data_IF_123158399749
#
_entry.id   IF_123158399749
#
_cell.length_a   1.000
_cell.length_b   1.000
_cell.length_c   1.000
_cell.angle_alpha   90.00
_cell.angle_beta   90.00
_cell.angle_gamma   90.00
#
_symmetry.space_group_name_H-M   'P 1'
#
loop_
_entity.id
_entity.type
_entity.pdbx_description
1 polymer ?
#
# COMPACT_ATOMS: atom_id res chain seq x y z
N UNK A 1 -49.55 5.82 5.41
CA UNK A 1 -48.90 6.01 4.99
C UNK A 1 -46.96 6.54 5.65
N UNK A 2 -46.22 5.67 5.29
CA UNK A 2 -44.71 5.98 6.22
C UNK A 2 -44.26 6.29 4.73
N UNK A 3 -43.89 7.51 4.68
CA UNK A 3 -43.00 7.71 3.25
C UNK A 3 -41.37 7.21 4.15
N UNK A 4 -40.93 6.13 4.38
CA UNK A 4 -39.38 5.96 4.28
C UNK A 4 -38.40 6.11 2.79
N UNK A 5 -38.15 6.99 3.05
CA UNK A 5 -37.20 8.02 1.96
C UNK A 5 -35.87 7.30 3.21
N UNK A 6 -35.46 6.28 2.56
CA UNK A 6 -34.34 5.15 2.79
C UNK A 6 -33.18 6.77 2.60
N UNK A 7 -33.13 7.75 3.28
CA UNK A 7 -31.82 8.76 3.25
C UNK A 7 -30.69 7.83 3.61
N UNK A 8 -29.66 8.23 2.65
CA UNK A 8 -28.51 7.54 2.97
C UNK A 8 -27.39 8.77 3.84
N UNK A 9 -27.23 7.74 4.84
CA UNK A 9 -27.06 7.92 6.52
C UNK A 9 -25.49 9.19 6.03
N UNK A 10 -25.88 10.83 6.62
CA UNK A 10 -25.01 11.72 6.14
C UNK A 10 -24.02 11.96 7.23
N UNK A 11 -22.76 12.05 7.08
CA UNK A 11 -21.48 12.30 7.90
C UNK A 11 -21.45 13.65 8.32
N UNK A 12 -21.22 13.84 9.78
CA UNK A 12 -21.52 15.49 10.55
C UNK A 12 -19.79 16.12 10.05
N UNK A 13 -18.77 15.26 9.51
CA UNK A 13 -17.69 15.98 8.76
C UNK A 13 -17.20 14.82 7.57
N UNK A 14 -17.46 15.89 5.97
CA UNK A 14 -17.39 14.92 5.17
C UNK A 14 -15.92 14.17 4.98
N UNK A 15 -15.85 13.24 4.31
CA UNK A 15 -14.43 12.24 3.66
C UNK A 15 -13.94 13.66 2.92
N UNK A 16 -12.40 14.18 2.95
CA UNK A 16 -12.11 15.06 1.51
C UNK A 16 -10.78 14.03 1.51
N UNK A 17 -11.04 13.65 -0.27
CA UNK A 17 -10.24 13.43 -0.81
C UNK A 17 -8.98 13.93 -1.17
N UNK A 18 -7.67 13.34 -0.96
CA UNK A 18 -6.32 14.42 -0.72
C UNK A 18 -5.54 12.93 -2.18
N UNK A 19 -4.97 13.59 -3.26
CA UNK A 19 -4.29 12.81 -4.10
C UNK A 19 -2.81 13.12 -3.47
N UNK A 20 -2.18 12.25 -4.38
CA UNK A 20 -0.16 12.68 -4.30
C UNK A 20 0.38 12.35 -5.53
N UNK A 21 1.55 13.03 -5.53
CA UNK A 21 2.85 12.87 -6.22
C UNK A 21 3.66 12.07 -5.86
N UNK A 22 4.57 11.48 -6.29
CA UNK A 22 5.86 11.22 -6.13
C UNK A 22 6.63 12.04 -6.71
N UNK A 23 8.15 12.41 -5.41
CA UNK A 23 9.33 12.96 -6.44
C UNK A 23 10.19 11.99 -5.71
N UNK A 24 11.09 11.45 -7.06
CA UNK A 24 12.49 10.39 -6.43
C UNK A 24 13.49 11.30 -6.62
N UNK A 25 14.34 10.19 -6.14
CA UNK A 25 15.98 11.08 -6.24
C UNK A 25 16.39 9.39 -6.40
N UNK A 26 17.63 9.88 -7.06
CA UNK A 26 18.19 8.05 -7.27
C UNK A 26 19.98 8.85 -6.37
N UNK A 27 20.32 7.68 -5.53
CA UNK A 27 20.78 7.80 -4.46
C UNK A 27 22.24 7.19 -4.85
N UNK A 28 22.57 7.07 -6.08
CA UNK A 28 23.98 6.65 -6.39
C UNK A 28 24.13 5.43 -5.83
N UNK A 29 23.59 4.70 -5.02
CA UNK A 29 24.25 3.72 -4.40
C UNK A 29 23.77 2.00 -5.38
N UNK A 30 24.43 1.55 -5.70
CA UNK A 30 24.10 0.31 -6.62
C UNK A 30 24.83 -1.03 -5.81
N UNK A 31 23.91 -2.00 -5.83
CA UNK A 31 24.18 -3.52 -5.84
C UNK A 31 24.14 -3.94 -6.89
N UNK A 32 25.03 -4.81 -7.06
CA UNK A 32 25.16 -5.86 -8.36
C UNK A 32 25.03 -7.05 -7.95
N UNK A 33 25.42 -7.48 -6.31
CA UNK A 33 24.81 -9.03 -5.81
C UNK A 33 24.77 -8.82 -4.45
N UNK A 34 23.88 -10.09 -4.04
CA UNK A 34 23.15 -10.13 -2.84
C UNK A 34 23.59 -9.39 -1.47
N UNK A 35 25.11 -9.91 -1.13
CA UNK A 35 25.88 -9.93 -0.16
C UNK A 35 26.08 -8.13 -0.34
N UNK A 36 26.21 -7.11 -1.51
CA UNK A 36 26.19 -5.96 -1.90
C UNK A 36 24.99 -5.01 -1.58
N UNK A 37 24.07 -5.73 -2.20
CA UNK A 37 22.31 -5.35 -1.43
C UNK A 37 22.10 -5.36 0.02
N UNK A 38 22.59 -6.61 0.80
CA UNK A 38 22.52 -6.27 2.60
C UNK A 38 23.41 -5.14 3.21
N UNK A 39 24.51 -5.04 2.36
CA UNK A 39 25.77 -3.89 2.71
C UNK A 39 25.33 -2.65 3.12
N UNK A 40 24.51 -1.94 1.55
CA UNK A 40 23.93 -0.79 1.10
C UNK A 40 22.57 -0.97 2.05
N UNK A 41 21.78 -1.20 2.49
CA UNK A 41 20.81 -1.21 3.09
C UNK A 41 20.92 -0.89 4.38
N UNK A 42 22.07 -0.79 4.93
CA UNK A 42 22.39 -0.53 6.55
C UNK A 42 22.76 1.24 6.27
N UNK A 43 23.33 1.54 4.71
CA UNK A 43 23.89 2.45 4.56
C UNK A 43 22.55 3.77 4.11
N UNK A 44 21.05 3.25 3.48
CA UNK A 44 20.26 4.22 3.17
C UNK A 44 19.51 4.82 3.76
N UNK A 45 19.04 5.90 3.78
CA UNK A 45 17.53 6.14 4.72
C UNK A 45 16.62 5.38 4.68
N UNK A 46 15.53 5.63 5.39
CA UNK A 46 14.49 4.37 5.65
C UNK A 46 13.81 5.25 4.48
N UNK A 47 13.37 6.16 3.66
CA UNK A 47 12.50 6.95 3.03
C UNK A 47 13.18 5.85 1.41
N UNK A 48 14.42 5.30 1.60
CA UNK A 48 14.78 4.38 0.39
C UNK A 48 13.66 2.90 0.63
N UNK A 49 14.12 2.26 1.83
CA UNK A 49 13.18 1.30 2.22
C UNK A 49 11.54 1.85 1.74
N UNK A 50 11.13 3.11 2.40
CA UNK A 50 9.64 2.77 1.89
C UNK A 50 9.59 2.99 -0.04
N UNK A 51 10.16 3.70 -0.69
CA UNK A 51 10.07 3.38 -1.95
C UNK A 51 10.33 2.34 -2.68
N UNK A 52 11.14 1.25 -1.89
CA UNK A 52 11.18 -0.13 -2.73
C UNK A 52 10.02 -0.79 -2.28
N UNK A 53 9.17 -0.52 -1.07
CA UNK A 53 8.05 -1.58 -0.54
C UNK A 53 7.16 -0.83 -0.71
N UNK A 54 6.47 0.37 -0.38
CA UNK A 54 5.12 0.65 0.27
C UNK A 54 4.96 1.65 -1.12
N UNK A 55 5.62 2.22 -1.67
CA UNK A 55 5.46 2.88 -3.07
C UNK A 55 5.71 2.04 -4.34
N UNK A 56 5.94 0.89 -4.10
CA UNK A 56 5.52 -0.03 -4.97
C UNK A 56 4.44 -0.36 -5.41
N UNK A 57 3.49 -0.21 -4.72
CA UNK A 57 1.84 -0.04 -5.02
C UNK A 57 1.51 1.14 -5.91
N UNK A 58 1.87 2.50 -5.61
CA UNK A 58 1.84 3.41 -6.61
C UNK A 58 2.36 3.15 -8.11
N UNK A 59 3.50 2.38 -8.29
CA UNK A 59 4.47 2.52 -9.44
C UNK A 59 4.00 1.57 -10.43
N UNK A 60 3.39 0.67 -9.28
CA UNK A 60 2.30 -0.80 -9.81
C UNK A 60 0.94 -0.47 -10.08
N UNK A 61 0.43 0.20 -10.23
CA UNK A 61 -1.47 0.95 -9.83
C UNK A 61 -2.07 -0.16 -10.75
N UNK A 62 -2.09 0.03 -11.75
CA UNK A 62 -2.61 -0.96 -12.79
C UNK A 62 -2.09 -2.27 -13.16
N UNK A 63 -0.85 -2.87 -12.94
CA UNK A 63 -0.22 -3.88 -13.09
C UNK A 63 -0.40 -5.01 -11.92
N UNK A 64 -0.69 -6.29 -12.46
CA UNK A 64 -0.70 -7.68 -11.30
C UNK A 64 0.98 -7.75 -11.61
N UNK A 65 1.53 -7.75 -10.48
CA UNK A 65 3.03 -7.84 -10.35
C UNK A 65 3.39 -9.60 -9.40
N UNK A 66 4.38 -10.15 -10.43
CA UNK A 66 4.69 -11.45 -9.37
C UNK A 66 4.70 -11.17 -7.67
N UNK A 67 5.69 -10.35 -7.51
CA UNK A 67 6.27 -10.03 -6.53
C UNK A 67 6.04 -8.52 -5.67
N UNK A 68 5.45 -8.16 -4.34
CA UNK A 68 4.81 -6.97 -3.81
C UNK A 68 6.08 -5.60 -3.64
N UNK A 69 7.06 -6.21 -4.14
CA UNK A 69 8.16 -5.04 -3.57
C UNK A 69 9.44 -5.13 -4.59
N UNK A 70 10.57 -4.45 -4.74
CA UNK A 70 11.59 -4.26 -5.22
C UNK A 70 12.69 -5.08 -5.46
N UNK A 71 13.03 -5.09 -4.04
CA UNK A 71 13.72 -6.63 -3.32
C UNK A 71 13.63 -8.11 -4.06
N UNK A 72 12.55 -8.18 -3.71
CA UNK A 72 11.66 -9.25 -4.10
C UNK A 72 11.68 -9.94 -5.69
N UNK A 73 11.44 -8.85 -6.29
CA UNK A 73 11.52 -8.81 -7.70
C UNK A 73 12.88 -8.65 -7.89
N UNK A 74 13.97 -7.80 -7.84
CA UNK A 74 14.89 -7.91 -7.94
C UNK A 74 15.83 -9.02 -7.72
N UNK A 75 15.75 -9.70 -6.64
CA UNK A 75 16.17 -11.01 -6.18
C UNK A 75 15.76 -11.79 -7.45
N UNK A 76 14.40 -12.38 -7.39
CA UNK A 76 13.89 -13.54 -8.74
C UNK A 76 14.09 -13.00 -9.94
N UNK A 77 14.48 -11.75 -10.30
CA UNK A 77 14.35 -11.99 -11.90
C UNK A 77 15.75 -11.62 -11.97
N UNK A 78 16.51 -10.33 -11.25
CA UNK A 78 17.67 -10.09 -11.85
C UNK A 78 19.08 -10.65 -11.48
N UNK A 79 18.81 -10.63 -9.97
CA UNK A 79 20.24 -11.81 -9.30
C UNK A 79 19.57 -13.32 -9.50
N UNK A 80 18.78 -13.86 -10.22
CA UNK A 80 18.32 -15.03 -10.26
C UNK A 80 18.40 -15.93 -9.17
N UNK A 81 17.68 -15.79 -8.37
CA UNK A 81 17.75 -16.21 -6.86
C UNK A 81 16.13 -15.88 -6.50
N UNK A 82 15.30 -16.93 -7.35
CA UNK A 82 14.16 -17.39 -6.71
C UNK A 82 13.87 -17.54 -5.52
N UNK A 83 14.31 -18.47 -4.85
CA UNK A 83 14.10 -18.55 -3.31
C UNK A 83 14.55 -17.30 -2.13
N UNK A 84 15.46 -16.99 -2.88
CA UNK A 84 15.53 -15.19 -1.80
C UNK A 84 14.40 -14.10 -2.42
N UNK A 85 13.60 -14.40 -3.39
CA UNK A 85 12.61 -13.67 -3.96
C UNK A 85 11.50 -13.92 -3.53
N UNK A 86 10.82 -14.95 -3.41
CA UNK A 86 9.90 -15.79 -2.65
C UNK A 86 10.27 -15.62 -0.73
N UNK A 87 11.05 -15.51 -0.61
CA UNK A 87 11.24 -15.17 0.77
C UNK A 87 10.69 -13.48 1.25
N UNK A 88 11.20 -12.74 0.24
CA UNK A 88 11.29 -11.46 0.40
C UNK A 88 9.81 -10.95 -0.05
N UNK A 89 9.15 -11.93 -0.81
CA UNK A 89 8.04 -11.20 -1.36
C UNK A 89 6.94 -11.40 -0.57
N UNK A 90 7.07 -12.49 0.79
CA UNK A 90 5.66 -12.67 1.55
C UNK A 90 5.94 -11.30 3.13
N UNK A 91 6.43 -10.79 2.70
CA UNK A 91 6.58 -9.40 3.62
C UNK A 91 5.84 -8.74 3.35
N UNK A 92 4.65 -8.37 4.20
CA UNK A 92 3.51 -7.47 3.85
C UNK A 92 4.33 -5.90 4.59
N UNK A 93 4.56 -5.08 4.11
CA UNK A 93 5.30 -3.50 4.58
C UNK A 93 4.15 -2.66 5.26
N UNK A 94 2.46 -3.12 5.08
CA UNK A 94 2.03 -3.14 6.03
C UNK A 94 1.40 -3.38 7.48
N UNK A 95 2.32 -4.76 7.50
CA UNK A 95 1.85 -5.20 8.98
C UNK A 95 2.90 -4.41 10.05
N UNK A 96 3.86 -3.33 9.29
CA UNK A 96 5.20 -3.07 10.23
C UNK A 96 4.94 -1.54 10.69
N UNK A 97 5.15 -1.72 11.83
CA UNK A 97 4.50 0.04 13.17
C UNK A 97 5.94 1.17 12.33
N UNK A 98 6.98 0.46 12.12
CA UNK A 98 7.96 1.38 11.22
C UNK A 98 8.76 0.61 9.70
N UNK A 99 9.23 1.71 9.70
CA UNK A 99 10.35 1.24 8.18
C UNK A 99 11.64 0.60 8.59
N UNK A 100 12.41 1.18 9.74
CA UNK A 100 13.21 0.39 10.24
C UNK A 100 13.03 -1.18 10.97
N UNK A 101 11.88 -1.45 11.05
CA UNK A 101 11.46 -3.16 11.76
C UNK A 101 11.70 -3.39 10.61
N UNK A 102 10.37 -2.92 9.45
CA UNK A 102 10.48 -3.82 8.08
C UNK A 102 11.86 -4.16 7.47
N UNK A 103 12.84 -2.82 7.60
CA UNK A 103 14.81 -3.12 7.27
C UNK A 103 15.39 -4.43 7.67
N UNK A 104 15.15 -4.01 8.87
CA UNK A 104 15.70 -5.26 9.66
C UNK A 104 15.21 -6.33 9.43
N UNK A 105 14.21 -6.56 9.26
CA UNK A 105 13.45 -8.10 8.45
C UNK A 105 13.98 -8.36 7.56
N UNK A 106 13.65 -7.50 5.89
CA UNK A 106 14.17 -7.52 4.85
C UNK A 106 15.94 -8.13 5.06
N UNK A 107 16.65 -7.71 6.25
CA UNK A 107 18.08 -8.04 6.12
C UNK A 107 18.06 -9.25 6.67
N UNK A 108 17.78 -9.30 8.12
CA UNK A 108 17.49 -10.93 8.26
C UNK A 108 17.23 -11.92 7.05
N UNK A 109 16.22 -11.69 6.50
CA UNK A 109 16.12 -12.98 5.79
C UNK A 109 17.53 -12.67 4.60
N UNK A 110 17.47 -11.69 4.17
CA UNK A 110 19.45 -11.81 3.24
C UNK A 110 20.42 -12.47 3.74
N UNK A 111 20.53 -12.63 5.13
CA UNK A 111 21.69 -12.81 5.54
C UNK A 111 21.23 -14.39 5.84
N UNK A 112 19.99 -14.39 6.73
CA UNK A 112 20.32 -15.84 6.92
C UNK A 112 20.12 -16.41 5.39
N UNK A 113 19.79 -15.97 4.39
CA UNK A 113 19.61 -16.83 2.83
C UNK A 113 20.62 -17.34 2.32
N UNK A 114 22.08 -16.05 2.52
CA UNK A 114 23.20 -16.19 2.79
C UNK A 114 24.32 -17.00 3.36
N UNK A 115 24.02 -16.97 4.37
CA UNK A 115 24.60 -18.22 5.49
C UNK A 115 24.21 -19.73 5.31
N UNK A 116 23.08 -19.99 4.37
CA UNK A 116 22.91 -21.31 4.24
C UNK A 116 22.90 -21.47 2.87
N UNK A 117 23.42 -20.74 1.28
CA UNK A 117 23.79 -20.46 0.36
C UNK A 117 24.90 -20.29 -0.05
N UNK A 118 26.08 -20.38 0.43
CA UNK A 118 27.81 -19.85 0.49
C UNK A 118 28.10 -19.94 -1.10
N UNK A 119 27.18 -20.89 -2.06
CA UNK A 119 28.04 -20.31 -3.33
C UNK A 119 26.93 -19.88 -4.37
N UNK A 120 25.91 -18.86 -3.71
CA UNK A 120 24.86 -17.84 -5.15
C UNK A 120 25.56 -17.10 -5.17
N UNK A 121 26.74 -16.45 -4.29
CA UNK A 121 27.52 -14.81 -4.14
C UNK A 121 27.57 -13.76 -5.83
N UNK A 122 27.54 -14.64 -6.58
CA UNK A 122 28.22 -13.90 -7.47
C UNK A 122 27.42 -14.19 -9.10
N UNK A 123 25.78 -13.78 -9.09
CA UNK A 123 25.51 -13.98 -10.30
C UNK A 123 26.44 -12.58 -11.45
N UNK A 124 27.44 -12.99 -12.04
CA UNK A 124 27.97 -11.92 -12.82
C UNK A 124 26.87 -12.20 -14.13
N UNK A 125 26.68 -10.09 -14.60
CA UNK A 125 25.67 -9.94 -15.72
C UNK A 125 24.39 -9.82 -15.17
N UNK A 126 24.25 -9.59 -13.96
CA UNK A 126 22.85 -8.97 -13.31
C UNK A 126 22.62 -7.83 -13.85
N UNK A 127 21.34 -6.87 -14.00
CA UNK A 127 20.78 -5.71 -13.73
C UNK A 127 21.33 -5.22 -12.43
N UNK A 128 21.87 -4.42 -11.95
CA UNK A 128 22.35 -3.87 -10.87
C UNK A 128 21.02 -3.24 -9.88
N UNK A 129 20.78 -3.88 -8.47
CA UNK A 129 19.80 -2.95 -8.02
C UNK A 129 20.03 -1.04 -7.63
N UNK A 130 19.57 -0.66 -8.27
CA UNK A 130 19.49 1.32 -7.91
C UNK A 130 18.65 1.31 -6.93
N UNK A 131 19.51 1.96 -5.68
CA UNK A 131 18.47 2.39 -4.38
C UNK A 131 18.44 4.00 -4.51
N UNK A 132 16.90 3.93 -4.87
CA UNK A 132 16.14 5.45 -5.25
C UNK A 132 15.21 5.51 -3.37
N UNK A 133 15.30 6.91 -3.23
CA UNK A 133 14.18 7.28 -2.51
C UNK A 133 13.31 8.49 -2.80
N UNK A 134 12.25 8.50 -2.04
CA UNK A 134 10.95 9.16 -2.56
C UNK A 134 10.35 9.90 -0.95
N UNK A 135 9.90 11.18 -1.65
CA UNK A 135 8.85 11.98 -1.00
C UNK A 135 7.65 12.04 -1.98
N UNK A 136 6.71 11.98 -1.01
CA UNK A 136 5.49 12.44 -1.09
C UNK A 136 4.72 13.58 -1.07
N UNK A 137 4.06 13.73 -1.98
CA UNK A 137 3.74 15.42 -2.05
C UNK A 137 2.21 15.48 -2.43
N UNK A 138 1.30 15.74 -1.14
CA UNK A 138 -0.10 16.01 -1.28
C UNK A 138 -0.22 16.66 -2.39
N UNK A 139 -1.77 16.45 -2.96
CA UNK A 139 -2.29 17.30 -3.88
C UNK A 139 -3.50 17.46 -3.41
N UNK A 140 -4.56 17.98 -3.04
CA UNK A 140 -5.86 18.50 -2.51
C UNK A 140 -6.56 18.20 -3.38
N UNK A 141 -7.39 17.50 -3.26
CA UNK A 141 -8.86 17.11 -4.73
C UNK A 141 -10.21 18.27 -4.22
N UNK A 142 -10.48 18.94 -5.41
CA UNK A 142 -11.69 19.54 -4.81
C UNK A 142 -13.00 18.46 -4.86
N UNK A 143 -12.80 17.22 -4.24
CA UNK A 143 -13.87 16.23 -3.83
C UNK A 143 -14.19 15.93 -2.70
N UNK A 144 -15.44 16.13 -2.27
CA UNK A 144 -15.48 15.40 -0.59
C UNK A 144 -16.95 14.20 -0.90
N UNK A 145 -17.00 13.55 0.13
CA UNK A 145 -17.96 12.61 0.27
C UNK A 145 -18.50 13.28 1.71
N UNK A 146 -20.16 13.28 1.74
CA UNK A 146 -20.80 13.27 3.24
C UNK A 146 -21.53 11.84 3.21
N UNK A 147 -21.65 10.98 2.42
CA UNK A 147 -22.59 9.82 2.29
C UNK A 147 -21.76 8.62 1.93
N UNK A 148 -22.38 7.35 2.30
CA UNK A 148 -21.96 6.31 1.15
C UNK A 148 -21.64 6.28 0.18
N UNK A 149 -23.36 6.49 -0.36
CA UNK A 149 -23.04 6.76 -2.01
C UNK A 149 -22.04 7.68 -2.62
N UNK A 150 -21.87 8.92 -2.33
CA UNK A 150 -21.07 10.44 -2.72
C UNK A 150 -19.50 9.52 -2.40
N UNK A 151 -19.25 8.73 -1.49
CA UNK A 151 -17.91 7.82 -1.36
C UNK A 151 -17.81 6.90 -1.95
N UNK A 152 -18.17 5.90 -2.23
CA UNK A 152 -18.68 4.74 -3.20
C UNK A 152 -18.25 5.64 -4.83
N UNK A 153 -18.79 6.47 -5.00
CA UNK A 153 -18.80 7.36 -6.51
C UNK A 153 -17.70 7.82 -6.60
N UNK A 154 -16.89 8.75 -5.89
CA UNK A 154 -15.39 9.08 -5.37
C UNK A 154 -14.66 7.93 -5.46
N UNK A 155 -14.57 7.23 -4.62
CA UNK A 155 -13.54 5.87 -4.99
C UNK A 155 -13.42 5.24 -6.16
N UNK A 156 -14.58 5.57 -6.91
CA UNK A 156 -14.49 4.53 -8.33
C UNK A 156 -13.83 5.68 -9.13
N UNK A 157 -14.00 6.80 -9.28
CA UNK A 157 -13.40 8.06 -9.58
C UNK A 157 -11.82 8.80 -9.31
N UNK A 158 -12.09 8.74 -8.48
CA UNK A 158 -10.55 9.01 -7.64
C UNK A 158 -9.47 8.27 -8.46
N UNK A 159 -8.23 9.14 -9.28
CA UNK A 159 -6.81 8.66 -9.81
C UNK A 159 -6.49 7.74 -8.40
N UNK A 160 -5.89 7.08 -9.21
CA UNK A 160 -4.96 6.04 -7.70
C UNK A 160 -3.64 6.50 -6.98
N UNK A 161 -3.31 7.55 -7.12
CA UNK A 161 -2.68 8.50 -6.21
C UNK A 161 -3.28 9.19 -5.06
N UNK A 162 -4.81 9.34 -5.43
CA UNK A 162 -5.50 9.56 -4.24
C UNK A 162 -5.93 8.05 -3.55
N UNK A 163 -6.26 7.50 -3.90
CA UNK A 163 -6.22 5.93 -3.34
C UNK A 163 -5.02 5.06 -2.71
N UNK A 164 -3.78 5.28 -3.43
CA UNK A 164 -2.50 5.16 -2.52
C UNK A 164 -2.36 6.13 -1.04
N UNK A 165 -2.62 7.29 -1.10
CA UNK A 165 -2.60 8.25 -0.22
C UNK A 165 -3.18 7.77 1.11
N UNK A 166 -4.57 7.56 0.51
CA UNK A 166 -5.45 7.15 1.96
C UNK A 166 -5.79 5.66 2.33
N UNK A 167 -5.22 4.94 1.37
CA UNK A 167 -5.32 3.62 1.73
C UNK A 167 -3.50 3.42 2.44
N UNK A 168 -2.77 3.59 1.89
CA UNK A 168 -1.24 3.06 2.35
C UNK A 168 -0.43 4.22 2.68
N UNK A 169 -0.15 5.31 2.41
CA UNK A 169 0.06 6.55 3.09
C UNK A 169 0.40 6.38 4.32
N UNK A 170 -1.57 6.95 4.79
CA UNK A 170 -2.21 7.01 5.90
C UNK A 170 -1.55 6.49 6.56
N UNK A 171 -1.15 4.78 6.73
CA UNK A 171 -0.75 3.87 7.11
C UNK A 171 0.43 4.07 8.49
N UNK A 172 1.47 5.27 7.52
CA UNK A 172 2.63 5.64 8.21
C UNK A 172 2.41 7.29 8.73
N UNK A 173 1.35 7.83 8.21
CA UNK A 173 1.42 9.72 8.66
C UNK A 173 0.64 9.90 10.08
N UNK A 174 -0.24 9.10 10.55
CA UNK A 174 -0.77 9.43 11.53
C UNK A 174 -1.20 7.94 12.54
N UNK A 175 -2.00 7.26 12.60
CA UNK A 175 -1.68 5.80 13.72
C UNK A 175 -1.27 4.69 12.89
N UNK A 176 -0.13 4.25 13.04
CA UNK A 176 -0.03 2.88 12.21
C UNK A 176 -0.68 2.07 12.49
N UNK A 177 -1.29 1.31 10.77
CA UNK A 177 -1.83 0.30 10.96
C UNK A 177 -3.56 0.75 10.58
N UNK A 178 -4.23 2.07 10.24
CA UNK A 178 -5.14 2.39 10.28
C UNK A 178 -5.12 3.53 8.93
N UNK A 179 -5.97 2.97 7.86
CA UNK A 179 -5.76 3.93 6.87
C UNK A 179 -7.05 4.93 6.84
N UNK A 180 -6.97 6.08 6.34
CA UNK A 180 -8.14 7.20 6.31
C UNK A 180 -9.34 6.59 5.68
N UNK A 181 -9.68 5.91 4.79
CA UNK A 181 -11.13 5.38 4.26
C UNK A 181 -11.87 4.78 6.13
N UNK A 182 -10.94 3.85 6.26
CA UNK A 182 -11.61 2.89 7.58
C UNK A 182 -11.90 4.20 8.53
N UNK A 183 -10.77 4.68 8.94
CA UNK A 183 -10.84 5.86 10.11
C UNK A 183 -12.08 6.55 10.01
N UNK A 184 -12.70 7.34 8.62
CA UNK A 184 -13.89 7.73 8.46
C UNK A 184 -14.98 6.72 8.17
N UNK A 185 -14.92 5.86 7.81
CA UNK A 185 -16.15 4.75 7.85
C UNK A 185 -16.32 4.82 9.27
N UNK A 186 -15.73 4.23 10.69
CA UNK A 186 -15.88 4.37 11.61
C UNK A 186 -15.92 5.74 12.80
N UNK A 187 -15.61 6.20 12.37
CA UNK A 187 -15.68 7.31 13.03
C UNK A 187 -17.18 8.09 13.20
N UNK A 188 -17.39 8.35 14.46
CA UNK A 188 -18.49 8.78 14.98
C UNK A 188 -19.16 10.20 14.56
N UNK A 189 -18.45 11.31 14.26
CA UNK A 189 -18.26 12.53 13.19
C UNK A 189 -18.09 12.34 11.72
N UNK A 190 -17.88 10.68 11.04
CA UNK A 190 -18.19 10.09 9.88
C UNK A 190 -19.14 9.35 9.67
N UNK A 191 -19.35 8.34 8.73
CA UNK A 191 -20.57 7.46 8.59
C UNK A 191 -20.52 6.30 9.94
N UNK A 192 -19.91 5.92 10.85
CA UNK A 192 -20.30 5.39 12.11
C UNK A 192 -20.73 4.27 11.71
N UNK A 193 -19.94 3.48 10.93
CA UNK A 193 -20.12 2.05 10.36
C UNK A 193 -18.58 1.10 10.41
N UNK A 194 -18.52 1.06 11.59
CA UNK A 194 -17.83 -0.03 11.90
C UNK A 194 -17.12 -1.33 11.46
N UNK A 195 -18.19 -1.94 10.94
CA UNK A 195 -18.26 -3.63 10.24
C UNK A 195 -17.57 -3.36 8.89
N UNK A 196 -18.35 -2.08 7.96
CA UNK A 196 -17.45 -2.30 6.84
C UNK A 196 -16.26 -1.38 6.71
N UNK A 197 -16.22 -0.55 7.75
CA UNK A 197 -14.78 0.41 7.88
C UNK A 197 -13.45 -1.67 8.36
N UNK A 198 -14.03 -1.92 9.27
CA UNK A 198 -12.92 -3.47 9.29
C UNK A 198 -13.24 -3.84 8.32
N UNK A 199 -13.84 -4.29 7.09
CA UNK A 199 -13.82 -4.94 6.01
C UNK A 199 -12.67 -3.84 4.84
N UNK A 200 -12.91 -2.79 4.93
CA UNK A 200 -12.34 -1.55 3.99
C UNK A 200 -10.41 -1.94 4.54
N UNK A 201 -10.54 -1.50 6.02
CA UNK A 201 -9.30 -2.02 6.74
C UNK A 201 -8.15 -2.93 6.22
N UNK A 202 -9.04 -4.31 5.85
CA UNK A 202 -8.31 -6.04 5.01
C UNK A 202 -7.98 -5.72 3.84
N UNK A 203 -8.74 -4.96 2.84
CA UNK A 203 -8.53 -4.80 1.34
C UNK A 203 -6.72 -4.60 1.47
N UNK A 204 -5.96 -3.87 1.78
CA UNK A 204 -4.31 -3.81 1.37
C UNK A 204 -3.92 -5.38 1.94
N UNK A 205 -4.26 -6.03 2.39
CA UNK A 205 -3.44 -7.20 2.62
C UNK A 205 -4.18 -8.62 1.55
N UNK A 206 -5.02 -8.09 0.97
CA UNK A 206 -5.34 -9.00 -0.64
C UNK A 206 -4.32 -9.46 -0.84
N UNK A 207 -3.21 -8.78 -1.24
CA UNK A 207 -1.77 -8.91 -1.90
C UNK A 207 -3.01 -8.31 -3.10
N UNK A 208 -3.30 -7.46 -3.79
CA UNK A 208 -3.76 -7.00 -4.97
C UNK A 208 -3.45 -5.69 -4.93
N UNK A 209 -3.17 -4.94 -6.38
CA UNK A 209 -3.09 -3.77 -7.35
C UNK A 209 -4.12 -2.83 -6.51
N UNK A 210 -3.50 -1.18 -6.66
CA UNK A 210 -4.48 -0.72 -6.02
C UNK A 210 -6.12 -0.57 -7.11
N UNK A 211 -5.79 -1.22 -8.45
CA UNK A 211 -7.11 -1.06 -9.14
C UNK A 211 -7.81 -2.23 -8.42
N UNK A 212 -7.23 -3.43 -8.00
CA UNK A 212 -8.16 -4.48 -7.24
C UNK A 212 -8.71 -4.05 -5.64
N UNK A 213 -8.24 -3.17 -5.40
CA UNK A 213 -8.04 -2.55 -3.93
C UNK A 213 -9.49 -1.52 -4.50
N UNK A 214 -9.31 -0.79 -5.28
CA UNK A 214 -10.41 -0.16 -5.57
C UNK A 214 -12.05 -0.65 -5.96
N UNK A 215 -11.91 -1.38 -6.67
CA UNK A 215 -12.93 -2.45 -6.92
C UNK A 215 -13.56 -3.44 -5.79
N UNK A 216 -12.70 -3.59 -5.05
CA UNK A 216 -12.86 -4.04 -3.57
C UNK A 216 -14.02 -3.60 -2.82
N UNK A 217 -12.85 -2.24 -2.17
CA UNK A 217 -13.84 -1.67 -1.85
C UNK A 217 -15.12 -0.79 -2.15
N UNK A 218 -15.44 -0.48 -3.50
CA UNK A 218 -16.56 -0.20 -4.13
C UNK A 218 -17.51 -1.49 -4.17
N UNK A 219 -17.29 -2.90 -4.92
CA UNK A 219 -18.03 -3.78 -3.68
C UNK A 219 -18.61 -3.88 -3.10
N UNK A 220 -17.72 -3.48 -1.71
CA UNK A 220 -17.91 -3.65 -0.03
C UNK A 220 -19.25 -2.88 0.29
N UNK A 221 -19.08 -1.42 -0.41
CA UNK A 221 -20.10 -0.67 -0.74
C UNK A 221 -21.51 -0.56 -1.31
N UNK A 222 -21.21 -1.20 -2.59
CA UNK A 222 -22.76 -1.57 -3.15
C UNK A 222 -23.50 -2.84 -2.24
N UNK A 223 -22.57 -3.33 -1.50
CA UNK A 223 -23.20 -4.75 -0.77
C UNK A 223 -24.04 -4.02 0.51
N UNK A 224 -23.31 -3.24 1.35
CA UNK A 224 -23.80 -2.05 2.14
C UNK A 224 -25.27 -1.42 1.70
N UNK A 225 -24.89 -0.85 0.54
CA UNK A 225 -25.84 -0.19 -0.13
C UNK A 225 -26.94 -0.85 -0.37
N UNK A 226 -26.86 -2.14 -0.59
CA UNK A 226 -27.87 -3.17 -1.11
C UNK A 226 -28.84 -3.52 0.09
N UNK A 227 -28.29 -3.73 1.46
CA UNK A 227 -28.39 -4.38 2.32
C UNK A 227 -29.51 -3.01 3.18
N UNK A 228 -28.80 -2.10 3.23
CA UNK A 228 -29.87 -1.10 3.71
C UNK A 228 -31.24 -0.05 2.81
N UNK A 229 -30.85 -0.53 1.28
CA UNK A 229 -32.00 -0.23 0.29
C UNK A 229 -32.67 -1.42 0.23
N UNK A 230 -32.34 -2.68 0.82
CA UNK A 230 -33.55 -3.89 0.09
C UNK A 230 -34.92 -4.23 1.40
N UNK A 231 -34.84 -3.52 2.40
CA UNK A 231 -36.02 -3.31 3.78
C UNK A 231 -36.84 -2.92 3.06
N UNK A 232 -37.72 -3.21 1.92
CA UNK A 232 -38.71 -2.44 2.06
C UNK A 232 -40.09 -3.47 1.37
#
# INVERSE_FOLDING_TARGET
MKSSVNEDRRAIRPFQFVSCMELREVLGKRATDVPRLLELMEEVPSDSIYYHTHSYYLRHAYAQTLYPNDFATWAALYAHDRILGERLGVLDPFAYLSLEALRQDVMAIIDDHLSHNPSVYRVMGAEPFDFVRSYVIEAPLDRQAWTLSEFRNAVQEVEAGALYFHLCEARMRKTPGFDDFSHWLSAQDGLNMPELAAQVQRVVRLGLNLEGMRARIVSLCDGELKAHGGTA
#
